data_IF_730950986186
#
_entry.id   IF_730950986186
#
_cell.length_a   1.000
_cell.length_b   1.000
_cell.length_c   1.000
_cell.angle_alpha   90.00
_cell.angle_beta   90.00
_cell.angle_gamma   90.00
#
_symmetry.space_group_name_H-M   'P 1'
#
loop_
_entity.id
_entity.type
_entity.pdbx_description
1 polymer ?
#
# COMPACT_ATOMS: atom_id res chain seq x y z
N UNK A 1 -20.41 -46.21 -47.12
CA UNK A 1 -19.75 -45.25 -45.87
C UNK A 1 -19.58 -43.77 -45.47
N UNK A 2 -20.59 -42.93 -44.49
CA UNK A 2 -19.56 -43.40 -43.76
C UNK A 2 -20.55 -43.07 -42.20
N UNK A 3 -20.36 -44.26 -41.31
CA UNK A 3 -21.00 -44.22 -39.88
C UNK A 3 -19.98 -44.06 -39.20
N UNK A 4 -19.56 -42.86 -38.49
CA UNK A 4 -19.79 -43.14 -36.78
C UNK A 4 -19.95 -42.09 -36.04
N UNK A 5 -21.16 -41.57 -35.36
CA UNK A 5 -21.75 -40.69 -34.29
C UNK A 5 -20.16 -40.78 -33.28
N UNK A 6 -19.50 -39.52 -33.02
CA UNK A 6 -18.34 -40.00 -31.90
C UNK A 6 -19.33 -40.20 -30.55
N UNK A 7 -19.76 -40.80 -30.06
CA UNK A 7 -20.34 -41.13 -28.57
C UNK A 7 -19.58 -40.69 -27.71
N UNK A 8 -19.91 -39.13 -27.10
CA UNK A 8 -18.84 -38.51 -26.44
C UNK A 8 -19.48 -39.28 -24.65
N UNK A 9 -19.02 -40.23 -24.26
CA UNK A 9 -19.04 -41.03 -22.70
C UNK A 9 -19.05 -39.99 -22.10
N UNK A 10 -20.71 -39.67 -21.47
CA UNK A 10 -20.39 -38.41 -20.17
C UNK A 10 -20.49 -39.52 -19.04
N UNK A 11 -19.26 -39.07 -18.59
CA UNK A 11 -18.68 -39.73 -17.07
C UNK A 11 -19.79 -39.17 -16.09
N UNK A 12 -20.47 -40.06 -15.68
CA UNK A 12 -21.58 -39.48 -14.33
C UNK A 12 -21.37 -38.79 -13.34
N UNK A 13 -20.43 -38.18 -13.53
CA UNK A 13 -19.69 -37.35 -12.13
C UNK A 13 -20.08 -35.79 -12.23
N UNK A 14 -19.75 -35.01 -11.30
CA UNK A 14 -19.44 -33.88 -10.83
C UNK A 14 -18.34 -32.93 -12.07
N UNK A 15 -18.44 -32.10 -13.17
CA UNK A 15 -17.95 -31.60 -13.96
C UNK A 15 -16.27 -30.56 -13.08
N UNK A 16 -15.02 -31.66 -13.69
CA UNK A 16 -14.08 -30.80 -13.30
C UNK A 16 -14.28 -29.00 -13.52
N UNK A 17 -13.60 -28.34 -12.46
CA UNK A 17 -13.56 -27.44 -12.21
C UNK A 17 -12.62 -26.62 -13.01
N UNK A 18 -12.94 -25.41 -13.92
CA UNK A 18 -12.03 -25.37 -14.78
C UNK A 18 -10.26 -24.73 -14.12
N UNK A 19 -10.56 -23.91 -12.87
CA UNK A 19 -9.63 -23.27 -12.34
C UNK A 19 -9.67 -24.24 -10.62
N UNK A 20 -8.52 -24.89 -10.95
CA UNK A 20 -8.40 -25.62 -9.11
C UNK A 20 -7.57 -24.95 -8.33
N UNK A 21 -7.87 -25.23 -6.95
CA UNK A 21 -7.14 -24.47 -6.03
C UNK A 21 -6.21 -25.51 -5.26
N UNK A 22 -5.01 -25.77 -6.19
CA UNK A 22 -3.98 -26.45 -5.38
C UNK A 22 -3.33 -26.60 -4.57
N UNK A 23 -2.75 -25.34 -4.50
CA UNK A 23 -1.87 -24.87 -3.45
C UNK A 23 -2.57 -24.96 -2.03
N UNK A 24 -2.03 -25.66 -0.68
CA UNK A 24 -2.13 -25.48 0.82
C UNK A 24 -1.43 -24.53 1.17
N UNK A 25 -2.54 -23.95 2.13
CA UNK A 25 -1.32 -23.33 3.01
C UNK A 25 -1.72 -22.74 4.58
N UNK A 26 -1.64 -23.72 5.59
CA UNK A 26 -2.31 -23.41 6.82
C UNK A 26 -1.98 -22.37 7.84
N UNK A 27 -2.71 -21.94 8.56
CA UNK A 27 -2.64 -20.28 9.17
C UNK A 27 -2.37 -20.94 10.47
N UNK A 28 -1.84 -20.61 12.07
CA UNK A 28 -2.09 -21.02 12.92
C UNK A 28 -2.29 -20.09 14.03
N UNK A 29 -3.70 -19.91 14.33
CA UNK A 29 -3.96 -19.17 15.70
C UNK A 29 -3.99 -19.17 16.91
N UNK A 30 -4.03 -18.29 17.91
CA UNK A 30 -4.12 -18.10 19.25
C UNK A 30 -5.49 -18.04 19.21
N UNK A 31 -6.23 -18.41 20.42
CA UNK A 31 -7.62 -18.20 20.48
C UNK A 31 -8.10 -16.80 20.73
N UNK A 32 -7.53 -15.89 20.66
CA UNK A 32 -7.70 -14.64 20.60
C UNK A 32 -7.79 -13.62 19.43
N UNK A 33 -6.33 -14.29 18.38
CA UNK A 33 -7.00 -14.28 17.31
C UNK A 33 -7.66 -14.95 15.99
N UNK A 34 -7.50 -16.16 16.19
CA UNK A 34 -9.12 -17.15 15.99
C UNK A 34 -10.54 -16.11 16.14
N UNK A 35 -10.48 -15.82 17.39
CA UNK A 35 -12.25 -14.71 17.50
C UNK A 35 -12.20 -13.54 16.71
N UNK A 36 -10.90 -12.76 16.92
CA UNK A 36 -11.25 -11.60 16.25
C UNK A 36 -11.11 -12.18 14.62
N UNK A 37 -10.66 -13.03 13.85
CA UNK A 37 -10.54 -12.92 12.51
C UNK A 37 -12.05 -13.50 12.01
N UNK A 38 -12.70 -14.44 13.27
CA UNK A 38 -14.51 -14.99 13.18
C UNK A 38 -14.89 -13.62 13.18
N UNK A 39 -15.08 -12.52 14.24
CA UNK A 39 -15.75 -11.67 13.93
C UNK A 39 -16.07 -10.94 12.65
N UNK A 40 -14.02 -10.48 12.39
CA UNK A 40 -14.61 -9.92 11.09
C UNK A 40 -15.06 -10.15 9.94
N UNK A 41 -15.06 -12.05 9.82
CA UNK A 41 -15.51 -12.44 8.87
C UNK A 41 -16.69 -12.25 8.50
N UNK A 42 -17.85 -13.01 9.92
CA UNK A 42 -19.32 -12.63 10.39
C UNK A 42 -19.68 -11.50 10.46
N UNK A 43 -18.57 -10.51 10.30
CA UNK A 43 -19.42 -8.78 10.09
C UNK A 43 -19.12 -8.45 8.56
N UNK A 44 -17.93 -9.23 7.82
CA UNK A 44 -18.64 -9.13 6.56
C UNK A 44 -19.47 -10.25 5.76
N UNK A 45 -19.85 -10.90 6.48
CA UNK A 45 -20.93 -11.85 6.06
C UNK A 45 -20.03 -13.25 5.22
N UNK A 46 -18.87 -12.95 5.04
CA UNK A 46 -18.55 -13.89 4.68
C UNK A 46 -18.01 -15.43 5.61
N UNK A 47 -17.96 -16.03 5.08
CA UNK A 47 -16.87 -17.75 5.41
C UNK A 47 -15.90 -17.26 6.18
N UNK A 48 -15.09 -17.63 6.78
CA UNK A 48 -13.42 -17.32 7.55
C UNK A 48 -13.01 -17.85 6.60
N UNK A 49 -12.58 -19.11 5.75
CA UNK A 49 -12.08 -19.15 4.54
C UNK A 49 -11.85 -18.44 3.63
N UNK A 50 -12.86 -17.53 2.96
CA UNK A 50 -13.03 -16.77 2.30
C UNK A 50 -12.34 -15.19 2.48
N UNK A 51 -13.08 -15.10 3.72
CA UNK A 51 -12.67 -13.59 4.24
C UNK A 51 -10.74 -13.96 4.58
N UNK A 52 -10.16 -14.55 5.34
CA UNK A 52 -8.93 -14.60 4.99
C UNK A 52 -8.22 -15.04 3.30
N UNK A 53 -8.94 -15.63 2.86
CA UNK A 53 -8.67 -15.63 1.22
C UNK A 53 -8.25 -14.40 0.72
N UNK A 54 -9.64 -13.20 0.75
CA UNK A 54 -9.98 -12.02 0.26
C UNK A 54 -8.90 -11.24 0.72
N UNK A 55 -8.65 -11.50 2.38
CA UNK A 55 -7.85 -10.33 3.01
C UNK A 55 -6.23 -10.64 2.72
N UNK A 56 -6.00 -11.94 2.32
CA UNK A 56 -4.56 -12.52 1.55
C UNK A 56 -4.25 -11.71 0.44
N UNK A 57 -5.15 -11.68 -0.39
CA UNK A 57 -5.12 -11.62 -1.57
C UNK A 57 -5.20 -9.57 -1.99
N UNK A 58 -5.92 -8.76 -1.27
CA UNK A 58 -6.50 -7.79 -1.64
C UNK A 58 -6.42 -6.77 -0.12
N UNK A 59 -5.61 -7.58 1.19
CA UNK A 59 -5.28 -6.67 1.89
C UNK A 59 -4.33 -5.40 1.96
N UNK A 60 -4.01 -4.14 1.85
CA UNK A 60 -3.46 -3.49 1.72
C UNK A 60 -2.65 -3.93 2.87
N UNK A 61 -1.43 -3.65 2.90
CA UNK A 61 0.04 -3.57 3.62
C UNK A 61 0.49 -2.20 3.87
N UNK A 62 0.28 -1.94 4.81
CA UNK A 62 0.57 -0.25 4.98
C UNK A 62 2.05 -0.63 5.43
N UNK A 63 2.95 -0.69 4.24
CA UNK A 63 4.35 -0.63 4.54
C UNK A 63 4.50 0.88 5.59
N UNK A 64 5.63 0.75 6.36
CA UNK A 64 6.16 1.85 7.24
C UNK A 64 6.84 2.66 6.13
N UNK A 65 7.30 3.94 5.95
CA UNK A 65 7.54 4.89 5.25
C UNK A 65 8.37 4.40 4.18
N UNK A 66 8.94 4.30 2.96
CA UNK A 66 9.60 3.29 1.79
C UNK A 66 10.97 4.07 2.20
N UNK A 67 11.41 3.68 1.57
CA UNK A 67 12.99 4.62 1.33
C UNK A 67 13.19 5.82 1.21
N UNK A 68 12.27 6.35 -0.37
CA UNK A 68 12.29 7.30 -0.92
C UNK A 68 11.64 8.34 -0.32
N UNK A 69 10.09 7.96 0.56
CA UNK A 69 9.54 8.75 1.22
C UNK A 69 9.87 9.40 3.09
N UNK A 70 11.58 8.66 3.30
CA UNK A 70 12.43 8.55 4.18
C UNK A 70 13.31 9.64 3.87
N UNK A 71 13.84 9.70 2.16
CA UNK A 71 14.67 10.29 2.30
C UNK A 71 13.80 11.86 1.92
N UNK A 72 12.52 12.08 1.42
CA UNK A 72 12.00 13.03 1.13
C UNK A 72 11.95 13.66 2.62
N UNK A 73 10.88 13.13 3.86
CA UNK A 73 11.16 13.19 4.90
C UNK A 73 12.24 13.90 5.85
N UNK A 74 13.56 13.76 5.39
CA UNK A 74 14.87 13.71 5.72
C UNK A 74 14.90 14.93 5.29
N UNK A 75 15.03 15.16 3.95
CA UNK A 75 14.90 16.35 3.07
C UNK A 75 14.63 17.82 3.51
N UNK A 76 13.25 17.68 3.66
CA UNK A 76 12.42 18.75 4.57
C UNK A 76 12.60 18.61 5.69
N UNK A 77 13.20 17.93 6.82
CA UNK A 77 13.73 18.63 8.12
C UNK A 77 15.02 19.44 7.46
N UNK A 78 15.70 19.13 6.84
CA UNK A 78 17.25 20.12 6.22
C UNK A 78 16.59 21.69 5.82
N UNK A 79 15.54 21.14 5.19
CA UNK A 79 14.85 22.51 4.82
C UNK A 79 14.27 23.62 6.04
N UNK A 80 13.46 22.81 6.46
CA UNK A 80 13.25 23.56 7.94
C UNK A 80 14.64 24.03 8.84
N UNK A 81 15.43 23.23 8.96
CA UNK A 81 16.54 23.85 9.06
C UNK A 81 17.22 25.09 9.22
N UNK A 82 17.44 25.03 7.86
CA UNK A 82 17.91 26.16 6.91
C UNK A 82 16.95 27.35 6.98
N UNK A 83 15.75 27.24 7.11
CA UNK A 83 14.31 28.18 7.49
C UNK A 83 14.51 28.56 8.72
N UNK A 84 15.26 27.85 9.37
CA UNK A 84 15.20 28.85 11.05
C UNK A 84 16.35 29.50 11.24
N UNK A 85 17.60 29.07 10.30
CA UNK A 85 18.81 29.76 10.19
C UNK A 85 18.73 30.82 9.59
N UNK A 86 17.93 30.91 8.55
CA UNK A 86 17.29 32.35 7.59
C UNK A 86 16.72 33.38 8.64
N UNK A 87 16.06 32.86 9.47
CA UNK A 87 15.16 33.69 10.39
C UNK A 87 16.15 34.24 11.17
N UNK A 88 17.17 33.72 12.04
CA UNK A 88 18.16 34.14 13.20
C UNK A 88 18.76 35.16 12.07
N UNK A 89 19.55 34.65 10.77
CA UNK A 89 20.14 35.20 10.14
C UNK A 89 20.10 36.95 9.47
N UNK A 90 18.27 36.46 9.18
CA UNK A 90 18.02 38.17 9.07
C UNK A 90 17.34 39.35 10.40
N UNK A 91 17.59 38.40 11.36
CA UNK A 91 16.97 39.12 12.48
C UNK A 91 18.36 40.19 13.17
N UNK A 92 19.56 39.13 12.75
CA UNK A 92 20.91 39.66 13.01
C UNK A 92 21.43 40.69 12.36
N UNK A 93 21.36 40.48 10.80
CA UNK A 93 21.76 40.85 9.54
C UNK A 93 21.45 41.74 8.60
N UNK A 94 20.16 41.55 9.14
CA UNK A 94 18.92 42.60 7.99
C UNK A 94 17.96 42.02 7.23
N UNK A 95 17.14 42.49 6.44
CA UNK A 95 15.98 41.62 6.29
C UNK A 95 16.10 41.39 4.67
N UNK A 96 16.81 42.19 3.90
CA UNK A 96 16.99 42.03 1.91
C UNK A 96 17.72 40.59 1.87
N UNK A 97 18.50 40.21 2.11
CA UNK A 97 19.38 39.10 1.72
C UNK A 97 18.46 37.71 2.63
N UNK A 98 18.07 38.07 3.57
CA UNK A 98 17.24 37.15 4.28
C UNK A 98 15.86 36.43 3.16
N UNK A 99 15.73 37.54 2.40
CA UNK A 99 14.03 37.89 1.55
C UNK A 99 14.70 36.85 0.56
N UNK A 100 15.36 37.26 -0.04
CA UNK A 100 16.13 36.78 -1.19
C UNK A 100 16.06 34.91 -1.31
N UNK A 101 16.52 34.92 -0.17
CA UNK A 101 16.87 33.18 0.19
C UNK A 101 16.04 32.13 0.62
N UNK A 102 14.46 33.34 1.17
CA UNK A 102 14.00 32.64 1.80
C UNK A 102 13.08 32.32 0.12
N UNK A 103 13.22 33.31 -0.56
CA UNK A 103 11.83 32.89 -1.90
C UNK A 103 12.52 31.78 -2.67
N UNK A 104 13.86 31.30 -2.53
CA UNK A 104 14.62 30.38 -3.08
C UNK A 104 14.19 28.91 -2.24
N UNK A 105 13.94 29.05 -1.16
CA UNK A 105 13.83 27.85 -0.47
C UNK A 105 12.33 27.12 -0.93
N UNK A 106 11.01 28.22 -0.43
CA UNK A 106 9.85 28.02 -0.75
C UNK A 106 9.34 27.68 -2.21
N UNK A 107 10.63 27.99 -3.36
CA UNK A 107 10.20 27.43 -4.39
C UNK A 107 11.09 25.81 -4.25
N UNK A 108 12.11 25.85 -3.79
CA UNK A 108 12.42 24.20 -3.73
C UNK A 108 11.36 23.46 -2.96
N UNK A 109 10.75 23.82 -1.50
CA UNK A 109 9.80 22.99 -0.96
C UNK A 109 8.62 22.91 -2.11
N UNK A 110 7.88 23.90 -2.81
CA UNK A 110 7.11 23.62 -3.43
C UNK A 110 7.33 22.47 -4.14
N UNK A 111 8.55 22.51 -5.20
CA UNK A 111 9.01 21.20 -5.98
C UNK A 111 8.89 20.14 -5.63
N UNK A 112 9.35 19.74 -4.16
CA UNK A 112 9.42 18.76 -3.20
C UNK A 112 7.69 18.20 -3.21
N UNK A 113 7.00 19.29 -3.00
CA UNK A 113 5.85 19.25 -2.68
C UNK A 113 4.82 18.61 -4.16
N UNK A 114 5.32 19.18 -5.05
CA UNK A 114 4.79 18.05 -6.33
C UNK A 114 5.01 16.98 -6.43
N UNK A 115 6.94 16.15 -6.21
CA UNK A 115 6.93 15.31 -6.64
C UNK A 115 6.57 14.41 -5.82
N UNK A 116 5.93 14.66 -3.74
CA UNK A 116 5.57 13.48 -3.80
C UNK A 116 3.94 13.36 -3.79
N UNK A 117 2.84 14.75 -4.10
CA UNK A 117 1.46 14.48 -5.12
C UNK A 117 1.92 13.44 -5.93
N UNK A 118 2.37 13.57 -6.85
CA UNK A 118 2.84 12.44 -8.08
C UNK A 118 3.07 10.95 -7.67
N UNK A 119 3.42 10.48 -6.48
CA UNK A 119 3.93 9.12 -6.36
C UNK A 119 3.08 8.57 -5.23
N UNK A 120 1.46 8.98 -5.22
CA UNK A 120 0.58 8.56 -4.46
C UNK A 120 -0.61 8.26 -5.35
#
# INVERSE_FOLDING_TARGET
>A
MISEAFKIQHKNGRPKKAVRKEIIRSIRFSKTEYFIVKQQASRSGLKITVYIRQMAMQGKIISRLSEEERQFVRQLIGMANNLNQLTKKGHQEGFITASLMFEKYKNLVGELLEKLKRND
#
